data_IF_646076543678
#
_entry.id   IF_646076543678
#
_cell.length_a   1.000
_cell.length_b   1.000
_cell.length_c   1.000
_cell.angle_alpha   90.00
_cell.angle_beta   90.00
_cell.angle_gamma   90.00
#
_symmetry.space_group_name_H-M   'P 1'
#
loop_
_entity.id
_entity.type
_entity.pdbx_description
1 polymer ?
#
# COMPACT_ATOMS: atom_id res chain seq x y z
N UNK A 1 -9.32 38.60 21.47
CA UNK A 1 -10.88 38.75 21.35
C UNK A 1 -11.24 37.03 20.93
N UNK A 2 -12.45 36.95 21.51
CA UNK A 2 -13.01 35.44 21.79
C UNK A 2 -14.10 35.84 20.65
N UNK A 3 -14.35 34.04 20.05
CA UNK A 3 -15.33 34.52 19.48
C UNK A 3 -16.94 33.79 20.39
N UNK A 4 -17.38 34.82 20.71
CA UNK A 4 -18.50 34.25 21.22
C UNK A 4 -19.39 32.81 20.47
N UNK A 5 -19.23 32.07 20.70
CA UNK A 5 -19.95 31.09 20.59
C UNK A 5 -21.28 30.77 21.04
N UNK A 6 -22.08 30.98 20.11
CA UNK A 6 -23.69 31.32 20.17
C UNK A 6 -24.17 29.51 20.70
N UNK A 7 -24.72 29.72 21.78
CA UNK A 7 -25.40 28.53 22.02
C UNK A 7 -27.13 28.61 22.68
N UNK A 8 -27.46 27.51 21.86
CA UNK A 8 -29.17 27.34 21.41
C UNK A 8 -29.98 27.42 23.05
N UNK A 9 -30.86 27.77 23.28
CA UNK A 9 -31.86 28.01 24.73
C UNK A 9 -31.41 26.92 25.68
N UNK A 10 -31.62 25.77 24.59
CA UNK A 10 -31.04 24.32 25.18
C UNK A 10 -30.11 24.33 25.92
N UNK A 11 -28.87 24.82 25.91
CA UNK A 11 -27.39 24.66 26.14
C UNK A 11 -26.58 24.01 24.73
N UNK A 12 -27.54 23.58 23.91
CA UNK A 12 -26.46 23.05 22.44
C UNK A 12 -26.24 24.14 21.45
N UNK A 13 -24.89 23.61 21.26
CA UNK A 13 -24.02 24.54 20.45
C UNK A 13 -25.31 24.49 19.08
N UNK A 14 -24.96 25.51 17.89
CA UNK A 14 -25.47 25.77 17.04
C UNK A 14 -25.07 24.86 16.00
N UNK A 15 -26.06 24.28 15.36
CA UNK A 15 -25.91 23.37 14.02
C UNK A 15 -24.43 23.94 12.86
N UNK A 16 -22.92 22.76 12.76
CA UNK A 16 -22.10 23.16 12.30
C UNK A 16 -20.77 24.06 13.22
N UNK A 17 -21.61 24.42 14.45
CA UNK A 17 -20.51 25.08 15.39
C UNK A 17 -20.07 23.89 16.67
N UNK A 18 -19.17 23.04 16.26
CA UNK A 18 -18.83 22.21 17.42
C UNK A 18 -17.86 23.20 18.51
N UNK A 19 -18.81 22.79 20.06
CA UNK A 19 -17.66 23.30 21.30
C UNK A 19 -16.50 23.01 21.12
N UNK A 20 -15.73 21.94 20.38
CA UNK A 20 -14.55 21.54 20.27
C UNK A 20 -13.78 21.18 18.87
N UNK A 21 -13.01 22.84 18.92
CA UNK A 21 -12.21 23.60 17.86
C UNK A 21 -11.27 22.00 18.16
N UNK A 22 -10.54 21.38 18.53
CA UNK A 22 -9.75 20.60 18.65
C UNK A 22 -10.39 19.27 17.56
N UNK A 23 -11.33 18.85 18.08
CA UNK A 23 -11.69 17.48 18.00
C UNK A 23 -12.55 17.34 15.69
N UNK A 24 -12.96 18.94 15.60
CA UNK A 24 -13.07 19.26 14.26
C UNK A 24 -12.07 19.62 13.02
N UNK A 25 -10.65 19.00 14.00
CA UNK A 25 -9.57 18.61 13.00
C UNK A 25 -9.83 17.89 12.46
N UNK A 26 -10.60 17.29 11.39
CA UNK A 26 -10.45 15.73 10.77
C UNK A 26 -9.47 15.80 10.41
N UNK A 27 -9.03 14.53 11.37
CA UNK A 27 -8.21 13.50 10.58
C UNK A 27 -8.62 12.87 9.11
N UNK A 28 -7.47 13.51 8.27
CA UNK A 28 -7.47 13.36 7.16
C UNK A 28 -7.85 11.43 6.92
N UNK A 29 -8.75 11.02 6.30
CA UNK A 29 -8.95 9.67 6.34
C UNK A 29 -7.54 9.36 5.62
N UNK A 30 -6.94 8.25 6.63
CA UNK A 30 -5.66 7.62 5.63
C UNK A 30 -6.10 6.99 4.47
N UNK A 31 -5.84 7.49 3.33
CA UNK A 31 -6.23 6.75 2.38
C UNK A 31 -5.80 5.09 2.32
N UNK A 32 -6.96 4.35 1.85
CA UNK A 32 -7.45 2.68 2.23
C UNK A 32 -6.34 2.69 1.22
N UNK A 33 -5.44 1.73 1.54
CA UNK A 33 -4.64 1.13 0.23
C UNK A 33 -4.67 -0.07 -0.46
N UNK A 34 -5.18 -0.05 -1.51
CA UNK A 34 -5.47 -0.84 -2.60
C UNK A 34 -4.81 -2.08 -2.47
N UNK A 35 -4.97 -3.07 -3.04
CA UNK A 35 -4.69 -4.40 -3.00
C UNK A 35 -3.41 -4.07 -3.93
N UNK A 36 -3.42 -3.37 -5.10
CA UNK A 36 -2.47 -3.02 -5.88
C UNK A 36 -1.14 -2.35 -4.85
N UNK A 37 -1.26 -1.32 -4.41
CA UNK A 37 -0.91 -0.67 -4.04
C UNK A 37 -0.06 -1.14 -2.87
N UNK A 38 -0.48 -2.42 -2.48
CA UNK A 38 0.12 -3.51 -1.33
C UNK A 38 1.45 -3.90 -2.30
N UNK A 39 1.34 -4.60 -3.60
CA UNK A 39 1.50 -5.94 -4.43
C UNK A 39 2.76 -4.51 -4.86
N UNK A 40 2.82 -3.72 -5.24
CA UNK A 40 3.49 -2.58 -5.61
C UNK A 40 4.97 -1.96 -4.55
N UNK A 41 3.82 -1.91 -3.79
CA UNK A 41 5.14 -2.00 -2.44
C UNK A 41 5.99 -2.81 -1.83
N UNK A 42 5.63 -4.37 -2.15
CA UNK A 42 6.24 -5.70 -1.79
C UNK A 42 7.35 -5.84 -2.91
N UNK A 43 6.83 -5.45 -4.40
CA UNK A 43 7.85 -5.65 -5.20
C UNK A 43 8.80 -4.45 -5.41
N UNK A 44 8.56 -3.12 -5.28
CA UNK A 44 9.12 -2.39 -4.72
C UNK A 44 10.19 -2.61 -3.57
N UNK A 45 10.16 -3.12 -2.80
CA UNK A 45 10.93 -3.48 -1.36
C UNK A 45 12.07 -4.70 -1.79
N UNK A 46 11.42 -5.20 -2.81
CA UNK A 46 12.22 -6.91 -3.23
C UNK A 46 13.25 -6.16 -4.34
N UNK A 47 12.64 -4.84 -4.87
CA UNK A 47 13.75 -4.32 -5.79
C UNK A 47 14.42 -3.33 -5.28
N UNK A 48 14.61 -3.10 -4.04
CA UNK A 48 15.53 -2.37 -2.74
C UNK A 48 17.02 -2.66 -3.08
N UNK A 49 17.50 -2.18 -3.03
CA UNK A 49 19.85 -2.35 -3.41
C UNK A 49 19.77 -2.44 -2.15
N UNK A 50 20.54 -3.63 -1.81
CA UNK A 50 21.38 -3.65 -0.69
C UNK A 50 23.24 -3.38 -0.96
N UNK A 51 23.67 -3.32 -0.16
CA UNK A 51 25.24 -2.71 0.12
C UNK A 51 26.02 -4.58 0.72
N UNK A 52 26.65 -5.06 0.04
CA UNK A 52 27.68 -6.15 0.41
C UNK A 52 29.13 -5.47 0.42
N UNK A 53 29.33 -6.12 1.46
CA UNK A 53 30.81 -6.01 1.92
C UNK A 53 31.54 -5.99 0.48
N UNK A 54 31.39 -7.21 -0.38
CA UNK A 54 32.25 -7.78 -2.17
C UNK A 54 32.04 -6.74 -2.48
N UNK A 55 31.83 -5.28 -2.50
CA UNK A 55 31.74 -4.17 -3.43
C UNK A 55 30.68 -4.44 -4.63
N UNK A 56 29.78 -5.44 -4.79
CA UNK A 56 28.74 -5.52 -5.67
C UNK A 56 27.65 -4.94 -5.29
N UNK A 57 26.53 -4.24 -5.54
CA UNK A 57 25.31 -3.69 -5.19
C UNK A 57 24.49 -4.94 -6.24
N UNK A 58 23.49 -5.71 -5.08
CA UNK A 58 22.67 -6.58 -5.80
C UNK A 58 20.95 -5.94 -4.67
N UNK A 59 19.78 -6.75 -5.27
CA UNK A 59 18.35 -6.57 -4.57
C UNK A 59 18.54 -7.02 -3.54
N UNK A 60 17.70 -7.24 -3.00
CA UNK A 60 17.28 -7.39 -1.49
C UNK A 60 16.58 -8.95 -1.76
N UNK A 61 15.85 -8.74 -2.56
CA UNK A 61 15.66 -10.58 -3.14
C UNK A 61 17.07 -11.15 -3.23
N UNK A 62 17.97 -10.79 -4.09
CA UNK A 62 19.29 -11.53 -4.76
C UNK A 62 19.85 -11.91 -2.91
N UNK A 63 19.94 -11.13 -2.49
CA UNK A 63 20.63 -11.30 -1.07
C UNK A 63 19.53 -12.25 -0.62
N UNK A 64 18.51 -12.20 -0.17
CA UNK A 64 17.52 -13.27 0.02
C UNK A 64 17.80 -15.09 -0.61
N UNK A 65 17.46 -14.94 -1.84
CA UNK A 65 18.08 -16.36 -2.33
C UNK A 65 19.75 -16.70 -2.10
N UNK A 66 20.61 -15.95 -2.07
CA UNK A 66 22.26 -16.20 -1.78
C UNK A 66 22.10 -17.00 -0.55
N UNK A 67 20.99 -16.06 0.79
CA UNK A 67 20.88 -16.21 2.03
C UNK A 67 20.45 -17.57 2.01
N UNK A 68 19.87 -18.18 1.75
CA UNK A 68 19.04 -19.49 1.67
C UNK A 68 19.66 -20.44 0.71
N UNK A 69 20.27 -20.15 -0.16
CA UNK A 69 21.39 -21.19 -1.07
C UNK A 69 22.62 -21.40 0.04
N UNK A 70 23.10 -20.35 0.83
CA UNK A 70 24.10 -20.72 1.30
C UNK A 70 24.00 -21.86 3.13
N UNK A 71 22.83 -21.91 3.17
CA UNK A 71 21.83 -22.58 4.16
C UNK A 71 22.16 -22.43 5.59
N UNK A 72 22.50 -20.75 5.65
CA UNK A 72 22.56 -20.15 7.08
C UNK A 72 21.09 -20.40 7.88
N UNK A 73 21.21 -21.66 8.59
CA UNK A 73 20.30 -21.54 9.62
C UNK A 73 19.31 -20.48 10.54
N UNK A 74 19.80 -19.96 10.71
CA UNK A 74 19.44 -18.22 11.90
C UNK A 74 18.31 -17.79 10.95
N UNK A 75 18.22 -17.47 9.72
CA UNK A 75 17.39 -16.71 8.68
C UNK A 75 16.42 -17.32 7.44
N UNK A 76 17.14 -18.80 7.56
CA UNK A 76 16.24 -19.93 6.41
C UNK A 76 14.89 -19.90 6.03
N UNK A 77 14.26 -19.58 7.14
CA UNK A 77 12.66 -19.93 7.05
C UNK A 77 12.14 -18.30 6.60
N UNK A 78 12.90 -17.09 7.32
CA UNK A 78 12.24 -15.50 6.75
C UNK A 78 12.82 -15.42 5.76
N UNK A 79 14.22 -16.00 5.34
CA UNK A 79 14.46 -15.88 3.75
C UNK A 79 13.56 -16.29 2.34
N UNK A 80 13.28 -17.66 3.43
CA UNK A 80 11.79 -18.51 1.97
C UNK A 80 10.84 -17.75 2.34
N UNK A 81 10.45 -17.65 2.86
CA UNK A 81 9.19 -16.98 3.03
C UNK A 81 9.03 -15.42 2.49
N UNK A 82 9.98 -14.45 2.41
CA UNK A 82 10.42 -13.70 1.57
C UNK A 82 10.23 -13.73 -0.19
N UNK A 83 10.92 -14.73 0.10
CA UNK A 83 10.64 -14.82 -1.26
C UNK A 83 9.82 -15.49 -2.21
N UNK A 84 8.85 -16.55 -1.51
CA UNK A 84 7.37 -16.90 -1.63
C UNK A 84 6.33 -15.42 -1.26
N UNK A 85 6.48 -15.00 -0.89
CA UNK A 85 5.57 -13.76 -0.78
C UNK A 85 5.41 -12.73 -1.90
N UNK A 86 7.45 -12.28 -2.13
CA UNK A 86 7.23 -11.44 -3.49
C UNK A 86 6.94 -11.71 -4.55
N UNK A 87 7.21 -13.87 -4.76
CA UNK A 87 6.65 -14.50 -5.96
C UNK A 87 5.48 -14.14 -6.35
N UNK A 88 4.15 -14.66 -5.19
CA UNK A 88 3.06 -14.48 -4.85
C UNK A 88 2.86 -13.01 -5.45
N UNK A 89 3.18 -12.11 -4.82
CA UNK A 89 2.61 -10.40 -4.85
C UNK A 89 2.98 -10.28 -6.69
N UNK A 90 3.84 -10.70 -7.44
CA UNK A 90 4.35 -10.95 -8.91
C UNK A 90 3.13 -11.15 -9.38
N UNK A 91 2.68 -12.37 -9.16
CA UNK A 91 1.75 -13.33 -10.13
C UNK A 91 0.06 -12.63 -9.96
N UNK A 92 0.29 -11.82 -8.56
CA UNK A 92 -1.34 -11.34 -8.39
C UNK A 92 -1.45 -10.04 -8.90
N UNK A 93 -0.24 -9.60 -9.23
CA UNK A 93 -0.14 -7.85 -10.25
C UNK A 93 -0.27 -8.35 -11.46
N UNK A 94 0.09 -9.24 -12.00
CA UNK A 94 0.13 -9.55 -13.29
C UNK A 94 -1.22 -10.12 -13.54
N UNK A 95 -1.91 -10.79 -12.56
CA UNK A 95 -3.44 -11.46 -13.04
C UNK A 95 -3.94 -10.05 -12.61
N UNK A 96 -4.12 -9.27 -12.16
CA UNK A 96 -4.67 -7.51 -11.83
C UNK A 96 -4.95 -7.19 -12.82
N UNK A 97 -3.60 -7.02 -13.61
CA UNK A 97 -3.51 -5.93 -14.88
C UNK A 97 -4.07 -6.35 -16.02
N UNK A 98 -3.55 -8.18 -16.40
CA UNK A 98 -4.70 -8.89 -16.92
C UNK A 98 -6.15 -8.56 -17.44
N UNK A 99 -6.64 -8.89 -15.56
CA UNK A 99 -8.06 -8.75 -15.84
C UNK A 99 -8.65 -7.56 -16.16
N UNK A 100 -7.83 -6.39 -15.52
CA UNK A 100 -8.20 -4.75 -16.25
C UNK A 100 -8.11 -4.36 -17.31
N UNK A 101 -7.12 -4.96 -18.26
CA UNK A 101 -6.90 -4.83 -19.94
C UNK A 101 -8.54 -5.77 -20.58
N UNK A 102 -8.63 -6.55 -20.19
CA UNK A 102 -9.98 -7.71 -20.47
C UNK A 102 -11.22 -6.44 -20.48
N UNK A 103 -11.61 -5.77 -19.33
CA UNK A 103 -12.58 -5.24 -18.81
C UNK A 103 -12.26 -3.45 -19.69
N UNK A 104 -11.35 -3.03 -20.14
CA UNK A 104 -11.31 -1.88 -20.60
C UNK A 104 -11.64 -2.48 -22.18
N UNK A 105 -11.40 -3.76 -23.19
CA UNK A 105 -11.71 -4.23 -24.15
C UNK A 105 -12.88 -4.06 -24.16
N UNK A 106 -13.56 -4.76 -23.46
CA UNK A 106 -15.16 -5.44 -23.04
C UNK A 106 -15.76 -3.87 -23.22
N UNK A 107 -15.48 -2.68 -22.25
CA UNK A 107 -16.18 -1.63 -22.92
C UNK A 107 -15.61 -1.00 -23.69
N UNK A 108 -14.78 -0.99 -24.40
CA UNK A 108 -14.61 0.11 -25.56
C UNK A 108 -15.55 -0.91 -26.89
N UNK A 109 -15.49 -2.39 -26.40
CA UNK A 109 -16.45 -2.67 -27.54
C UNK A 109 -17.90 -2.81 -27.23
N UNK A 110 -18.52 -1.94 -26.03
CA UNK A 110 -19.93 -2.07 -26.00
C UNK A 110 -20.46 -0.73 -26.26
N UNK A 111 -19.15 0.36 -26.32
CA UNK A 111 -19.39 1.62 -26.86
C UNK A 111 -19.59 1.79 -28.37
N UNK A 112 -18.37 0.99 -28.66
CA UNK A 112 -18.64 1.26 -30.49
C UNK A 112 -19.47 0.44 -31.42
N UNK A 113 -20.78 -0.60 -30.30
CA UNK A 113 -21.82 -1.10 -30.35
C UNK A 113 -23.22 -0.48 -30.26
N UNK A 114 -23.05 0.82 -30.00
CA UNK A 114 -24.15 1.90 -29.46
C UNK A 114 -23.99 3.04 -30.77
#
# INVERSE_FOLDING_TARGET
MSEQIRRRPGGQFAEGQSGNAAGARLRKPDPLLTLRDILRTDLRVASEVVGFKDGKPVTRYENAVRTLAKGDSAYRLATRDFVEHTADAARDLEALERSEARREQDRARRDRGR
#
